data_IF_978295596509
#
_entry.id   IF_978295596509
#
_cell.length_a   1.000
_cell.length_b   1.000
_cell.length_c   1.000
_cell.angle_alpha   90.00
_cell.angle_beta   90.00
_cell.angle_gamma   90.00
#
_symmetry.space_group_name_H-M   'P 1'
#
loop_
_entity.id
_entity.type
_entity.pdbx_description
1 polymer ?
#
# COMPACT_ATOMS: atom_id res chain seq x y z
N UNK A 1 7.03 -6.63 4.01
CA UNK A 1 6.56 -5.99 3.16
C UNK A 1 8.01 -4.96 2.77
N UNK A 2 8.49 -4.94 1.77
CA UNK A 2 9.22 -4.52 1.20
C UNK A 2 9.05 -2.85 0.53
N UNK A 3 9.64 -2.15 0.86
CA UNK A 3 9.22 -0.75 -0.06
C UNK A 3 10.36 0.07 -1.00
N UNK A 4 9.39 0.56 -2.17
CA UNK A 4 10.84 0.95 -2.70
C UNK A 4 10.51 2.88 -2.53
N UNK A 5 12.05 3.33 -2.84
CA UNK A 5 12.07 4.78 -2.73
C UNK A 5 10.20 5.58 -3.84
N UNK A 6 10.48 5.27 -5.03
CA UNK A 6 8.76 5.42 -5.34
C UNK A 6 7.36 5.79 -4.86
N UNK A 7 7.48 4.28 -4.15
CA UNK A 7 6.22 4.15 -2.93
C UNK A 7 6.50 4.83 -2.20
N UNK A 8 7.33 5.21 -1.23
CA UNK A 8 7.42 6.32 -0.04
C UNK A 8 7.02 7.96 -0.60
N UNK A 9 7.10 8.14 -1.62
CA UNK A 9 6.95 9.58 -2.80
C UNK A 9 5.66 9.41 -2.70
N UNK A 10 5.23 8.41 -3.88
CA UNK A 10 3.39 8.00 -3.64
C UNK A 10 2.30 7.89 -2.04
N UNK A 11 3.06 7.75 -1.14
CA UNK A 11 2.73 7.67 0.51
C UNK A 11 2.58 9.44 0.64
N UNK A 12 3.48 10.20 -0.12
CA UNK A 12 3.58 11.54 0.60
C UNK A 12 4.75 12.07 0.83
N UNK A 13 5.42 11.12 1.20
CA UNK A 13 7.03 11.96 1.03
C UNK A 13 7.38 12.42 -0.25
N UNK A 14 8.31 13.64 0.13
CA UNK A 14 9.07 14.08 -0.98
C UNK A 14 10.31 13.43 -1.27
N UNK A 15 10.32 13.68 -2.73
CA UNK A 15 11.53 13.14 -3.41
C UNK A 15 12.63 13.60 -1.78
N UNK A 16 13.25 14.54 -1.37
CA UNK A 16 14.37 14.89 0.15
C UNK A 16 14.11 13.57 0.37
N UNK A 17 13.12 13.44 1.26
CA UNK A 17 12.69 13.15 2.60
C UNK A 17 12.59 11.65 2.43
N UNK A 18 12.41 11.09 1.12
CA UNK A 18 12.48 9.81 0.80
C UNK A 18 13.91 8.98 0.97
N UNK A 19 14.88 9.96 0.10
CA UNK A 19 16.32 10.11 -0.09
C UNK A 19 17.06 9.76 1.51
N UNK A 20 16.51 11.03 2.09
CA UNK A 20 16.98 11.29 3.94
C UNK A 20 16.59 9.76 4.79
N UNK A 21 15.09 8.94 4.58
CA UNK A 21 14.81 8.40 5.10
C UNK A 21 15.96 6.97 4.84
N UNK A 22 15.68 6.50 3.75
CA UNK A 22 16.68 5.40 3.35
C UNK A 22 18.08 5.36 3.20
N UNK A 23 18.44 6.63 3.62
CA UNK A 23 19.97 6.39 3.67
C UNK A 23 20.69 5.87 4.94
N UNK A 24 19.90 5.87 5.90
CA UNK A 24 19.73 5.12 6.93
C UNK A 24 19.62 3.56 6.93
N UNK A 25 18.50 3.00 5.55
CA UNK A 25 18.24 1.76 5.92
C UNK A 25 18.80 0.73 4.91
N UNK A 26 18.94 -0.19 5.89
CA UNK A 26 19.98 -1.17 4.73
C UNK A 26 19.18 -1.54 3.62
N UNK A 27 19.48 -1.77 2.43
CA UNK A 27 19.23 -2.53 1.25
C UNK A 27 18.80 -3.85 0.97
N UNK A 28 17.42 -4.54 1.23
CA UNK A 28 17.15 -5.65 1.72
C UNK A 28 17.32 -6.81 0.12
N UNK A 29 16.83 -5.29 -1.00
CA UNK A 29 16.95 -6.45 -2.21
C UNK A 29 16.50 -5.69 -3.37
N UNK A 30 16.15 -5.79 -4.31
CA UNK A 30 15.75 -5.38 -5.74
C UNK A 30 14.33 -5.75 -6.44
N UNK A 31 13.84 -4.37 -6.68
CA UNK A 31 12.30 -4.56 -7.00
C UNK A 31 12.51 -4.33 -8.64
N UNK A 32 12.63 -4.85 -9.95
CA UNK A 32 13.34 -4.63 -11.34
C UNK A 32 14.88 -3.71 -10.63
N UNK A 33 14.45 -2.31 -11.35
CA UNK A 33 15.81 -1.14 -11.30
C UNK A 33 15.64 -0.48 -9.91
N UNK A 34 14.69 -1.07 -9.12
CA UNK A 34 14.80 0.16 -8.01
C UNK A 34 15.43 -0.79 -6.58
N UNK A 35 15.63 -0.51 -5.70
CA UNK A 35 16.65 -1.20 -4.59
C UNK A 35 14.86 -1.15 -3.69
N UNK A 36 14.72 -1.81 -2.89
CA UNK A 36 14.05 -2.47 -2.01
C UNK A 36 14.73 -1.97 -0.29
N UNK A 37 13.86 -1.85 0.84
CA UNK A 37 13.94 -1.71 1.90
C UNK A 37 12.68 -1.85 3.06
N UNK A 38 13.15 -2.87 4.11
CA UNK A 38 12.17 -3.52 5.03
C UNK A 38 11.00 -1.87 5.27
N UNK A 39 10.05 -2.46 5.56
CA UNK A 39 9.63 -1.33 6.11
C UNK A 39 9.37 -1.21 7.58
N UNK A 40 10.19 -1.96 8.18
CA UNK A 40 10.42 -2.16 9.63
C UNK A 40 11.50 -0.96 9.95
N UNK A 41 12.39 -1.11 9.45
CA UNK A 41 13.97 -0.27 8.92
C UNK A 41 13.23 1.46 8.84
N UNK A 42 12.36 1.41 7.54
CA UNK A 42 11.79 2.84 7.23
C UNK A 42 10.85 3.28 8.65
N UNK A 43 10.40 2.67 9.21
CA UNK A 43 9.75 3.10 10.75
C UNK A 43 10.26 3.69 11.50
N UNK A 44 11.66 2.83 11.79
CA UNK A 44 12.34 3.18 12.52
C UNK A 44 13.07 4.38 12.46
N UNK A 45 13.43 4.81 11.14
CA UNK A 45 14.19 5.98 10.35
C UNK A 45 13.38 7.22 10.47
N UNK A 46 12.10 6.73 10.84
CA UNK A 46 11.28 8.29 10.86
C UNK A 46 10.96 8.33 12.44
N UNK A 47 10.90 7.09 13.22
CA UNK A 47 10.85 7.50 14.76
C UNK A 47 12.21 8.23 15.20
N UNK A 48 13.22 7.91 14.38
CA UNK A 48 14.69 8.46 14.81
C UNK A 48 14.78 9.94 14.57
N UNK A 49 13.81 9.83 13.37
CA UNK A 49 13.71 11.98 12.15
C UNK A 49 12.81 12.32 13.58
N UNK A 50 11.82 11.67 14.00
CA UNK A 50 10.99 12.14 14.96
C UNK A 50 11.17 12.84 16.17
N UNK A 51 12.47 11.78 16.55
CA UNK A 51 13.16 12.10 18.30
C UNK A 51 13.54 13.43 18.21
N UNK A 52 14.04 13.80 16.62
CA UNK A 52 15.01 15.45 17.00
C UNK A 52 14.17 16.49 17.26
N UNK A 53 14.69 17.15 17.93
CA UNK A 53 13.73 18.33 18.08
C UNK A 53 13.65 19.67 17.34
N UNK A 54 14.52 19.60 16.69
CA UNK A 54 14.82 20.67 15.75
C UNK A 54 14.45 20.44 14.55
N UNK A 55 13.43 19.26 13.70
CA UNK A 55 12.45 19.51 12.75
C UNK A 55 11.65 20.42 12.66
N UNK A 56 11.62 20.80 11.46
CA UNK A 56 10.58 21.91 11.36
C UNK A 56 8.98 21.37 11.01
N UNK A 57 8.13 21.93 12.29
CA UNK A 57 6.63 21.67 12.40
C UNK A 57 6.52 20.69 11.30
N UNK A 58 6.15 21.84 9.75
CA UNK A 58 5.74 21.02 9.09
C UNK A 58 6.25 19.46 8.71
N UNK A 59 7.58 19.75 8.67
CA UNK A 59 8.14 18.29 8.30
C UNK A 59 7.92 17.11 9.94
N UNK A 60 7.41 17.41 10.79
CA UNK A 60 6.88 16.74 11.69
C UNK A 60 5.69 15.84 11.03
N UNK A 61 4.84 16.68 10.72
CA UNK A 61 3.74 16.20 10.29
C UNK A 61 3.56 15.54 9.33
N UNK A 62 4.12 15.57 7.94
CA UNK A 62 4.30 14.59 6.68
C UNK A 62 5.31 13.08 7.63
N UNK A 63 5.93 13.53 8.64
CA UNK A 63 6.71 12.29 8.68
C UNK A 63 5.64 11.44 9.04
N UNK A 64 4.81 11.73 10.43
CA UNK A 64 3.52 11.59 11.05
C UNK A 64 2.53 10.75 10.16
N UNK A 65 2.04 11.49 9.74
CA UNK A 65 1.12 11.20 8.16
C UNK A 65 1.71 9.98 7.48
N UNK A 66 3.06 9.56 7.09
CA UNK A 66 3.64 9.00 6.11
C UNK A 66 3.31 7.57 7.24
N UNK A 67 4.18 7.73 8.86
CA UNK A 67 4.36 6.53 9.59
C UNK A 67 2.91 6.07 9.65
N UNK A 68 1.83 6.92 9.82
CA UNK A 68 0.35 6.37 9.69
C UNK A 68 -0.16 5.54 8.41
N UNK A 69 0.24 5.93 7.25
CA UNK A 69 -0.05 5.52 6.35
C UNK A 69 0.89 4.43 5.99
N UNK A 70 2.10 4.16 6.46
CA UNK A 70 3.10 2.68 6.64
C UNK A 70 2.52 1.76 7.67
N UNK A 71 1.51 2.16 9.03
CA UNK A 71 1.27 1.31 9.78
C UNK A 71 0.02 1.06 9.14
N UNK A 72 -0.91 1.69 8.24
CA UNK A 72 -2.14 1.19 7.81
C UNK A 72 -2.37 0.23 6.73
N UNK A 73 -0.92 -0.04 5.67
CA UNK A 73 -0.45 -0.64 5.00
C UNK A 73 -0.21 -2.32 5.42
N UNK A 74 0.63 -2.11 6.78
CA UNK A 74 0.71 -3.48 7.53
C UNK A 74 -0.48 -4.35 8.47
N UNK A 75 -1.47 -2.98 8.47
CA UNK A 75 -2.84 -3.92 9.37
C UNK A 75 -3.74 -4.75 8.43
N UNK A 76 -3.68 -4.85 7.04
CA UNK A 76 -4.35 -5.51 6.25
C UNK A 76 -3.71 -7.07 6.43
N UNK A 77 -2.75 -7.20 7.03
CA UNK A 77 -2.42 -8.91 7.49
C UNK A 77 -3.10 -9.38 8.17
N UNK A 78 -4.13 -9.86 8.18
CA UNK A 78 -4.75 -10.79 8.79
C UNK A 78 -4.34 -12.09 9.18
N UNK A 79 -3.95 -12.65 10.12
CA UNK A 79 -3.32 -14.20 9.99
C UNK A 79 -4.41 -15.26 10.35
N UNK A 80 -4.42 -15.63 8.94
CA UNK A 80 -5.58 -17.33 8.63
C UNK A 80 -4.80 -18.47 9.44
N UNK A 81 -4.75 -18.80 10.17
CA UNK A 81 -4.49 -20.50 10.73
C UNK A 81 -4.72 -21.12 9.76
N UNK A 82 -3.44 -21.66 9.53
CA UNK A 82 -3.79 -22.67 8.34
C UNK A 82 -4.82 -24.04 9.09
N UNK A 83 -6.04 -24.29 8.28
CA UNK A 83 -7.14 -24.83 9.26
C UNK A 83 -8.12 -24.38 9.52
N UNK A 84 -8.36 -22.97 9.55
CA UNK A 84 -9.30 -22.42 9.89
C UNK A 84 -10.82 -22.81 8.95
N UNK A 85 -11.66 -22.71 9.67
CA UNK A 85 -13.03 -23.15 9.04
C UNK A 85 -13.07 -21.73 7.96
N UNK A 86 -13.89 -21.84 6.98
CA UNK A 86 -13.93 -20.87 6.13
C UNK A 86 -15.04 -19.86 6.47
N UNK A 87 -14.64 -18.73 6.64
CA UNK A 87 -15.58 -17.89 7.21
C UNK A 87 -16.24 -17.20 6.12
N UNK A 88 -17.63 -16.85 6.00
CA UNK A 88 -18.38 -16.19 5.11
C UNK A 88 -17.53 -15.45 4.17
N UNK A 89 -17.01 -14.63 4.75
CA UNK A 89 -16.07 -13.40 4.46
C UNK A 89 -15.03 -13.96 3.45
N UNK A 90 -14.06 -15.20 3.48
CA UNK A 90 -13.65 -16.03 2.71
C UNK A 90 -13.73 -16.64 1.06
N UNK A 91 -14.82 -16.66 1.17
CA UNK A 91 -15.73 -17.37 -0.06
C UNK A 91 -16.32 -15.77 -0.57
N UNK A 92 -16.03 -14.45 -0.01
CA UNK A 92 -16.68 -13.27 -0.72
C UNK A 92 -15.39 -12.86 -0.95
N UNK A 93 -14.63 -12.45 -0.49
CA UNK A 93 -13.32 -12.03 -0.68
C UNK A 93 -12.68 -13.13 -2.17
N UNK A 94 -12.71 -14.21 -1.88
CA UNK A 94 -12.52 -15.31 -2.90
C UNK A 94 -13.10 -14.88 -4.63
N UNK A 95 -13.80 -14.58 -3.89
CA UNK A 95 -15.57 -14.34 -5.48
C UNK A 95 -14.89 -13.35 -6.01
N UNK A 96 -14.89 -12.28 -4.92
CA UNK A 96 -14.04 -10.88 -5.66
C UNK A 96 -12.69 -10.51 -6.04
N UNK A 97 -11.77 -11.50 -5.57
CA UNK A 97 -10.20 -12.18 -6.31
C UNK A 97 -10.98 -12.39 -7.49
N UNK A 98 -11.15 -13.36 -7.89
CA UNK A 98 -11.41 -14.14 -8.80
C UNK A 98 -12.56 -13.68 -10.21
N UNK A 99 -13.27 -12.55 -9.82
CA UNK A 99 -13.91 -11.40 -10.63
C UNK A 99 -13.39 -9.87 -11.15
N UNK A 100 -12.16 -9.92 -9.99
CA UNK A 100 -11.84 -8.72 -10.08
C UNK A 100 -10.82 -8.51 -11.28
N UNK A 101 -9.95 -9.24 -11.53
CA UNK A 101 -8.22 -9.05 -12.62
C UNK A 101 -7.80 -10.88 -12.99
N UNK A 102 -8.94 -11.03 -14.23
CA UNK A 102 -8.06 -11.59 -15.05
C UNK A 102 -7.62 -11.06 -16.17
N UNK A 103 -6.04 -10.00 -16.23
CA UNK A 103 -6.09 -9.56 -17.36
C UNK A 103 -5.75 -10.29 -18.53
N UNK A 104 -6.38 -11.35 -18.77
CA UNK A 104 -6.37 -12.22 -19.80
C UNK A 104 -8.07 -12.98 -20.56
N UNK A 105 -8.75 -11.88 -21.22
CA UNK A 105 -9.05 -11.97 -22.82
C UNK A 105 -9.94 -10.54 -22.84
N UNK A 106 -9.68 -9.96 -23.81
CA UNK A 106 -10.33 -8.99 -24.14
C UNK A 106 -11.89 -9.33 -24.69
N UNK A 107 -12.72 -8.87 -24.46
CA UNK A 107 -14.29 -9.14 -24.83
C UNK A 107 -15.40 -8.69 -23.97
N UNK A 108 -15.41 -7.46 -22.78
CA UNK A 108 -16.63 -7.37 -22.22
C UNK A 108 -16.30 -5.22 -22.32
N UNK A 109 -16.64 -5.07 -23.46
CA UNK A 109 -16.75 -3.71 -23.29
C UNK A 109 -18.60 -3.44 -23.43
N UNK A 110 -19.48 -4.50 -23.19
CA UNK A 110 -20.88 -4.43 -23.66
C UNK A 110 -21.51 -5.25 -21.88
N UNK A 111 -21.57 -4.28 -20.99
CA UNK A 111 -22.77 -4.31 -19.82
C UNK A 111 -22.70 -3.31 -19.25
N UNK A 112 -22.72 -2.22 -19.57
CA UNK A 112 -22.68 -1.03 -18.55
C UNK A 112 -23.71 0.02 -19.45
N UNK A 113 -23.73 -0.39 -20.99
CA UNK A 113 -25.16 -0.42 -21.41
C UNK A 113 -26.28 -0.72 -20.76
N UNK A 114 -26.49 -2.32 -21.19
CA UNK A 114 -27.85 -3.15 -20.20
C UNK A 114 -28.41 -2.15 -19.29
N UNK A 115 -27.37 -1.84 -18.18
CA UNK A 115 -28.45 -1.85 -17.13
C UNK A 115 -29.10 -0.31 -17.01
N UNK A 116 -28.81 0.93 -18.30
CA UNK A 116 -29.25 2.64 -18.14
C UNK A 116 -30.71 2.01 -19.09
N UNK A 117 -30.43 0.78 -20.03
CA UNK A 117 -31.77 1.04 -20.83
C UNK A 117 -32.97 -0.09 -19.94
N UNK A 118 -32.91 -0.80 -19.16
CA UNK A 118 -33.47 -1.53 -17.75
C UNK A 118 -34.47 -0.48 -16.57
N UNK A 119 -33.81 0.53 -16.86
CA UNK A 119 -34.41 1.87 -15.45
C UNK A 119 -34.74 3.17 -16.26
N UNK A 120 -34.41 3.10 -17.56
CA UNK A 120 -35.49 4.05 -18.29
C UNK A 120 -36.80 4.29 -18.58
N UNK A 121 -37.49 2.65 -18.95
CA UNK A 121 -38.82 1.86 -18.65
C UNK A 121 -39.46 1.82 -17.60
N UNK A 122 -39.41 3.02 -16.82
CA UNK A 122 -40.33 3.11 -15.83
C UNK A 122 -41.38 4.83 -15.86
#
# INVERSE_FOLDING_TARGET
>A
MHITTQQLIGLGATQYQARELIKACPKVGKQGRSNTYSRSDILAAIDQRLANPRIRPSTRITLTQLQQQLLALGSNIIPIPFGAPATPTKSAVQSLLNTGLSPSNGKHKLKAAEIRAKHAAK
#
